data_IF_378961314915
#
_entry.id   IF_378961314915
#
_cell.length_a   1.000
_cell.length_b   1.000
_cell.length_c   1.000
_cell.angle_alpha   90.00
_cell.angle_beta   90.00
_cell.angle_gamma   90.00
#
_symmetry.space_group_name_H-M   'P 1'
#
loop_
_entity.id
_entity.type
_entity.pdbx_description
1 polymer ?
#
# COMPACT_ATOMS: atom_id res chain seq x y z
N UNK A 1 15.03 2.08 2.07
CA UNK A 1 16.64 1.50 1.18
C UNK A 1 16.03 3.12 0.46
N UNK A 2 17.07 4.32 0.82
CA UNK A 2 16.98 5.26 -0.39
C UNK A 2 17.29 5.38 -1.58
N UNK A 3 18.35 4.70 -2.21
CA UNK A 3 19.17 4.20 -3.08
C UNK A 3 18.26 3.53 -3.93
N UNK A 4 17.05 2.96 -3.33
CA UNK A 4 16.21 2.17 -4.51
C UNK A 4 14.89 2.85 -4.35
N UNK A 5 14.37 3.54 -3.49
CA UNK A 5 13.14 4.93 -3.24
C UNK A 5 13.35 5.45 -4.97
N UNK A 6 12.11 5.65 -4.93
CA UNK A 6 12.09 6.68 -6.35
C UNK A 6 12.26 8.00 -5.63
N UNK A 7 12.57 9.53 -6.13
CA UNK A 7 12.24 10.70 -6.18
C UNK A 7 10.43 10.72 -5.32
N UNK A 8 10.45 10.82 -4.27
CA UNK A 8 9.46 11.73 -3.56
C UNK A 8 8.87 13.09 -3.89
N UNK A 9 9.97 14.27 -4.38
CA UNK A 9 9.47 15.30 -4.20
C UNK A 9 8.60 15.76 -5.53
N UNK A 10 8.30 14.72 -6.17
CA UNK A 10 7.17 14.88 -7.14
C UNK A 10 5.60 14.93 -6.47
N UNK A 11 5.60 13.53 -5.88
CA UNK A 11 4.31 13.33 -5.24
C UNK A 11 4.30 14.08 -3.88
N UNK A 12 5.04 14.36 -3.18
CA UNK A 12 5.14 15.45 -2.11
C UNK A 12 4.54 16.76 -2.08
N UNK A 13 5.19 17.32 -3.37
CA UNK A 13 4.87 18.53 -4.01
C UNK A 13 3.25 18.50 -4.53
N UNK A 14 3.11 17.67 -5.13
CA UNK A 14 1.56 17.18 -5.80
C UNK A 14 0.14 17.25 -4.99
N UNK A 15 0.81 16.72 -3.46
CA UNK A 15 0.00 16.68 -2.14
C UNK A 15 -0.24 17.83 -1.29
N UNK A 16 0.38 19.04 -1.81
CA UNK A 16 0.32 20.59 -1.42
C UNK A 16 1.57 20.62 -0.19
N UNK A 17 2.49 20.14 0.20
CA UNK A 17 3.52 20.16 1.16
C UNK A 17 4.80 20.94 0.84
N UNK A 18 4.86 21.87 0.94
CA UNK A 18 5.71 22.66 1.34
C UNK A 18 7.09 22.07 1.15
N UNK A 19 7.70 23.30 0.38
CA UNK A 19 9.08 23.05 0.00
C UNK A 19 10.00 22.71 0.98
N UNK A 20 10.43 23.31 1.92
CA UNK A 20 11.01 23.66 3.10
C UNK A 20 10.98 22.11 3.83
N UNK A 21 9.39 21.54 4.09
CA UNK A 21 8.89 20.34 4.76
C UNK A 21 9.37 19.23 3.48
N UNK A 22 9.47 19.27 2.84
CA UNK A 22 10.21 18.43 1.44
C UNK A 22 10.95 17.65 1.83
N UNK A 23 11.68 18.68 2.56
CA UNK A 23 13.38 18.86 1.97
C UNK A 23 13.70 17.97 3.26
N UNK A 24 13.18 18.29 4.19
CA UNK A 24 13.64 17.07 5.26
C UNK A 24 12.90 16.14 5.61
N UNK A 25 11.54 15.47 4.98
CA UNK A 25 11.43 13.98 4.83
C UNK A 25 12.06 13.09 3.90
N UNK A 26 12.61 13.99 2.68
CA UNK A 26 13.57 13.53 2.11
C UNK A 26 14.42 12.62 2.00
N UNK A 27 15.66 13.42 3.51
CA UNK A 27 16.71 13.59 4.52
C UNK A 27 16.22 12.15 5.69
N UNK A 28 14.67 12.35 5.88
CA UNK A 28 14.57 11.46 7.31
C UNK A 28 14.19 9.97 7.17
N UNK A 29 14.79 9.15 7.64
CA UNK A 29 14.52 7.77 7.48
C UNK A 29 12.92 7.47 8.21
N UNK A 30 11.83 6.53 7.37
CA UNK A 30 10.63 6.06 8.33
C UNK A 30 10.84 4.64 8.12
N UNK A 31 10.26 4.78 9.27
CA UNK A 31 10.41 3.38 9.95
C UNK A 31 9.12 2.92 9.99
N UNK A 32 8.62 1.42 9.87
CA UNK A 32 7.10 1.07 9.75
C UNK A 32 7.11 -0.34 10.45
N UNK A 33 6.13 0.01 11.55
CA UNK A 33 6.05 -1.03 12.36
C UNK A 33 4.52 -1.61 12.26
N UNK A 34 4.65 -2.98 12.07
CA UNK A 34 3.05 -4.28 11.72
C UNK A 34 3.34 -4.80 12.34
N UNK A 35 2.00 -4.85 13.30
CA UNK A 35 1.16 -5.10 14.36
C UNK A 35 0.00 -5.97 13.95
N UNK A 36 0.01 -7.13 14.43
CA UNK A 36 -1.47 -8.43 14.18
C UNK A 36 -1.82 -8.67 15.29
N UNK A 37 -3.16 -8.29 15.67
CA UNK A 37 -3.68 -8.95 16.76
C UNK A 37 -5.37 -9.58 16.07
N UNK A 38 -5.27 -10.90 16.75
CA UNK A 38 -6.59 -11.74 16.84
C UNK A 38 -6.98 -11.28 17.80
N UNK A 39 -8.68 -11.16 17.91
CA UNK A 39 -9.18 -11.15 19.16
C UNK A 39 -10.45 -11.96 18.80
N UNK A 40 -10.56 -13.03 19.74
CA UNK A 40 -11.75 -13.61 19.58
C UNK A 40 -12.83 -13.12 20.70
N UNK A 41 -14.01 -12.84 19.28
CA UNK A 41 -15.48 -12.60 20.50
C UNK A 41 -15.98 -14.09 21.01
N UNK A 42 -16.03 -14.01 22.27
CA UNK A 42 -17.28 -15.02 22.96
C UNK A 42 -18.91 -15.06 22.28
N UNK A 43 -19.12 -15.80 21.47
CA UNK A 43 -21.06 -15.23 21.70
C UNK A 43 -21.20 -15.07 22.62
N UNK A 44 -22.57 -14.56 22.31
CA UNK A 44 -23.84 -13.82 23.17
C UNK A 44 -24.48 -15.02 23.81
N UNK A 45 -24.26 -16.12 23.03
CA UNK A 45 -25.58 -17.28 22.83
C UNK A 45 -24.79 -18.67 23.08
N UNK A 46 -25.12 -19.37 23.32
CA UNK A 46 -24.49 -21.02 23.72
C UNK A 46 -24.44 -21.77 22.39
N UNK A 47 -25.03 -21.59 21.49
CA UNK A 47 -25.16 -22.00 20.24
C UNK A 47 -24.40 -21.68 18.87
N UNK A 48 -23.65 -20.86 19.07
CA UNK A 48 -22.96 -19.89 18.53
C UNK A 48 -21.01 -20.43 18.14
N UNK A 49 -20.84 -20.56 17.32
CA UNK A 49 -19.13 -20.67 17.39
C UNK A 49 -18.49 -19.31 17.65
N UNK A 50 -17.47 -19.49 18.38
CA UNK A 50 -16.77 -18.02 18.45
C UNK A 50 -15.88 -17.76 17.32
N UNK A 51 -16.32 -16.01 17.00
CA UNK A 51 -15.86 -15.31 16.29
C UNK A 51 -14.53 -14.87 16.36
N UNK A 52 -13.92 -15.69 15.15
CA UNK A 52 -12.31 -14.33 15.60
C UNK A 52 -12.32 -13.57 14.78
N UNK A 53 -11.47 -12.24 14.76
CA UNK A 53 -11.67 -11.25 14.49
C UNK A 53 -10.15 -10.69 14.56
N UNK A 54 -9.50 -10.67 13.25
CA UNK A 54 -8.20 -10.23 13.02
C UNK A 54 -8.26 -8.37 13.32
N UNK A 55 -7.37 -7.82 13.93
CA UNK A 55 -7.10 -6.50 13.52
C UNK A 55 -5.74 -6.25 13.36
N UNK A 56 -5.49 -5.93 12.27
CA UNK A 56 -4.04 -5.57 11.66
C UNK A 56 -4.66 -3.74 11.91
N UNK A 57 -2.78 -3.32 12.26
CA UNK A 57 -2.42 -2.01 12.04
C UNK A 57 -0.77 -1.68 11.55
N UNK A 58 -0.68 -0.87 11.21
CA UNK A 58 0.05 -0.49 10.52
C UNK A 58 0.78 1.00 10.99
N UNK A 59 1.58 1.02 11.88
CA UNK A 59 2.36 2.43 12.50
C UNK A 59 3.30 2.63 11.69
N UNK A 60 3.50 3.75 11.12
CA UNK A 60 4.86 4.24 10.85
C UNK A 60 5.11 5.30 12.05
N UNK A 61 6.31 5.35 12.15
CA UNK A 61 7.67 6.06 12.40
C UNK A 61 8.44 6.86 11.77
N UNK A 62 8.73 8.29 11.56
CA UNK A 62 9.15 9.29 11.18
C UNK A 62 10.35 9.95 12.19
N UNK A 63 11.68 10.33 12.20
CA UNK A 63 12.64 10.54 13.30
C UNK A 63 12.23 12.37 12.70
N UNK A 64 11.09 12.83 11.73
CA UNK A 64 10.89 14.12 11.42
C UNK A 64 10.77 15.16 12.71
N UNK A 65 11.49 16.02 13.13
CA UNK A 65 12.01 16.80 14.51
C UNK A 65 11.20 17.99 13.29
N UNK A 66 9.89 18.36 14.04
CA UNK A 66 9.35 19.57 13.58
C UNK A 66 9.06 20.58 14.58
N UNK A 67 9.56 22.15 14.59
CA UNK A 67 9.17 22.69 15.54
C UNK A 67 7.88 22.63 16.89
N UNK A 68 6.82 21.62 16.24
CA UNK A 68 5.79 21.46 17.23
C UNK A 68 6.03 19.92 17.13
N UNK A 69 7.03 19.00 18.34
CA UNK A 69 7.36 18.07 18.76
C UNK A 69 7.57 16.75 17.70
N UNK A 70 7.40 15.69 18.38
CA UNK A 70 7.59 14.59 17.07
C UNK A 70 6.16 14.32 16.74
N UNK A 71 6.39 13.97 15.57
CA UNK A 71 4.93 13.76 14.68
C UNK A 71 4.57 12.54 15.22
N UNK A 72 2.86 12.70 15.72
CA UNK A 72 2.61 11.70 15.99
C UNK A 72 2.38 10.54 15.31
N UNK A 73 2.46 9.27 15.87
CA UNK A 73 2.25 7.54 14.87
C UNK A 73 1.42 7.98 13.81
N UNK A 74 1.30 7.39 12.50
CA UNK A 74 0.21 7.15 11.40
C UNK A 74 -0.36 6.11 11.94
N UNK A 75 -1.57 5.30 12.43
CA UNK A 75 -1.86 4.13 12.35
C UNK A 75 -2.99 4.10 11.59
N UNK A 76 -3.05 2.39 10.66
CA UNK A 76 -4.11 2.60 9.95
C UNK A 76 -4.23 1.19 9.90
N UNK A 77 -5.59 0.93 9.86
CA UNK A 77 -6.46 -0.25 10.21
C UNK A 77 -7.01 -0.71 8.73
N UNK A 78 -7.17 -2.14 8.61
CA UNK A 78 -7.21 -3.12 7.33
C UNK A 78 -8.19 -3.92 7.47
N UNK A 79 -9.58 -2.59 8.02
CA UNK A 79 -10.78 -3.84 7.41
C UNK A 79 -11.49 -3.75 6.65
N UNK A 80 -11.21 -3.08 5.74
CA UNK A 80 -11.53 -2.58 4.32
C UNK A 80 -12.90 -1.28 4.34
N UNK A 81 -13.12 -0.74 5.73
CA UNK A 81 -13.83 0.39 5.64
C UNK A 81 -13.33 1.78 5.56
N UNK A 82 -14.62 2.83 5.25
CA UNK A 82 -14.26 3.65 5.39
C UNK A 82 -14.07 4.40 6.20
N UNK A 83 -13.05 5.25 6.85
CA UNK A 83 -12.89 6.03 7.64
C UNK A 83 -12.01 7.47 7.81
N UNK A 84 -12.09 7.97 8.92
CA UNK A 84 -11.64 9.61 8.95
C UNK A 84 -10.44 9.52 9.99
N UNK A 85 -8.82 9.90 9.29
CA UNK A 85 -8.29 9.82 10.91
C UNK A 85 -7.70 11.61 9.76
N UNK A 86 -6.56 12.21 11.21
CA UNK A 86 -5.67 13.09 11.47
C UNK A 86 -4.39 13.07 10.81
N UNK A 87 -3.98 12.87 9.76
CA UNK A 87 -2.71 12.98 9.78
C UNK A 87 -1.07 14.09 9.68
N UNK A 88 -0.26 14.30 10.26
CA UNK A 88 0.57 14.93 11.13
C UNK A 88 0.73 15.92 9.45
N UNK A 89 0.97 15.32 7.92
CA UNK A 89 1.85 16.09 7.02
C UNK A 89 0.32 16.67 6.27
N UNK A 90 -0.32 15.95 6.58
CA UNK A 90 -1.83 15.80 5.40
C UNK A 90 -3.13 16.65 5.51
N UNK A 91 -3.23 16.68 7.45
CA UNK A 91 -4.02 17.20 8.82
C UNK A 91 -5.45 16.06 8.17
N UNK A 92 -6.89 16.39 7.63
CA UNK A 92 -7.82 15.81 7.84
C UNK A 92 -7.60 14.74 6.33
N UNK A 93 -7.49 13.47 6.28
CA UNK A 93 -7.88 12.33 5.83
C UNK A 93 -8.47 11.65 5.33
N UNK A 94 -9.72 11.01 4.60
CA UNK A 94 -10.30 9.92 4.34
C UNK A 94 -9.46 8.64 4.14
N UNK A 95 -9.75 7.60 4.48
CA UNK A 95 -9.16 6.13 4.43
C UNK A 95 -9.80 4.84 4.09
N UNK A 96 -9.20 4.43 3.20
CA UNK A 96 -9.48 2.87 3.00
C UNK A 96 -8.57 1.72 3.04
N UNK A 97 -7.72 0.93 3.73
CA UNK A 97 -7.02 -0.39 3.90
C UNK A 97 -7.73 -1.78 3.89
N UNK A 98 -7.26 -2.44 2.87
CA UNK A 98 -7.76 -4.27 2.81
C UNK A 98 -6.64 -4.68 2.37
N UNK A 99 -6.51 -5.83 2.96
CA UNK A 99 -6.19 -6.89 2.12
C UNK A 99 -6.61 -7.44 0.45
N UNK A 100 -5.81 -7.96 -0.44
CA UNK A 100 -6.45 -7.83 -1.49
C UNK A 100 -5.17 -9.77 -2.08
N UNK A 101 -6.30 -10.30 -3.12
CA UNK A 101 -6.14 -11.55 -3.35
C UNK A 101 -5.75 -11.11 -4.54
N UNK A 102 -4.63 -12.05 -5.48
CA UNK A 102 -4.07 -11.81 -6.88
C UNK A 102 -5.57 -12.04 -7.81
N UNK A 103 -5.15 -11.60 -9.05
CA UNK A 103 -6.07 -11.64 -10.40
C UNK A 103 -5.24 -12.30 -11.27
N UNK A 104 -5.39 -13.02 -11.72
CA UNK A 104 -4.63 -13.98 -13.01
C UNK A 104 -4.90 -12.79 -14.07
N UNK A 105 -3.87 -12.20 -14.53
CA UNK A 105 -3.15 -11.04 -15.85
C UNK A 105 -2.98 -11.62 -16.45
N UNK A 106 -4.09 -12.01 -17.45
CA UNK A 106 -3.86 -12.56 -19.00
C UNK A 106 -2.27 -11.86 -19.86
N UNK A 107 -1.33 -12.61 -20.77
CA UNK A 107 -0.53 -12.30 -21.56
C UNK A 107 0.98 -11.78 -20.94
N UNK A 108 1.96 -12.07 -21.01
CA UNK A 108 3.20 -11.31 -20.47
C UNK A 108 3.65 -11.39 -19.51
N UNK A 109 3.06 -12.15 -18.54
CA UNK A 109 3.83 -12.12 -17.09
C UNK A 109 5.05 -12.71 -16.82
N UNK A 110 6.34 -12.28 -16.55
CA UNK A 110 7.31 -13.11 -15.87
C UNK A 110 7.52 -13.88 -14.82
N UNK A 111 6.50 -15.22 -14.93
CA UNK A 111 6.47 -15.89 -14.30
C UNK A 111 7.92 -17.21 -14.73
N UNK A 112 8.74 -17.45 -13.96
CA UNK A 112 9.72 -18.62 -14.04
C UNK A 112 9.02 -20.10 -13.85
N UNK A 113 8.47 -20.16 -14.91
CA UNK A 113 7.57 -21.61 -15.35
C UNK A 113 6.44 -21.25 -16.13
N UNK A 114 6.10 -22.08 -17.25
CA UNK A 114 4.90 -21.68 -17.47
C UNK A 114 3.58 -21.49 -17.03
N UNK A 115 2.87 -20.21 -17.09
CA UNK A 115 1.41 -19.99 -16.64
C UNK A 115 1.61 -18.17 -16.79
N UNK A 116 0.27 -18.22 -16.69
CA UNK A 116 -0.02 -16.74 -16.45
C UNK A 116 0.33 -16.54 -15.05
N UNK A 117 0.88 -15.05 -15.09
CA UNK A 117 1.33 -14.25 -14.05
C UNK A 117 0.04 -14.09 -12.65
N UNK A 118 -0.12 -14.39 -11.54
CA UNK A 118 -0.48 -13.77 -10.52
C UNK A 118 -0.11 -12.59 -10.17
N UNK A 119 -1.25 -10.94 -10.17
CA UNK A 119 -0.88 -10.03 -9.71
C UNK A 119 -1.81 -9.20 -9.02
N UNK A 120 -2.01 -8.07 -7.98
CA UNK A 120 -2.82 -7.76 -7.25
C UNK A 120 -3.74 -7.51 -8.19
N UNK A 121 -5.10 -8.01 -7.19
CA UNK A 121 -6.07 -7.42 -7.87
C UNK A 121 -7.17 -6.38 -7.59
N UNK A 122 -6.02 -5.13 -8.40
CA UNK A 122 -6.43 -3.47 -8.03
C UNK A 122 -7.35 -3.28 -8.37
N UNK A 123 -8.33 -2.49 -7.97
CA UNK A 123 -10.06 -1.93 -7.83
C UNK A 123 -9.46 0.20 -7.72
N UNK A 124 -9.04 0.54 -8.44
CA UNK A 124 -8.45 1.95 -8.53
C UNK A 124 -9.86 2.70 -7.90
N UNK A 125 -9.53 3.21 -6.93
CA UNK A 125 -10.30 4.53 -5.43
C UNK A 125 -9.96 5.93 -6.05
N UNK A 126 -8.90 6.26 -6.73
CA UNK A 126 -8.79 7.61 -7.25
C UNK A 126 -9.78 7.94 -8.61
N UNK A 127 -9.85 9.33 -8.27
CA UNK A 127 -11.15 9.49 -9.33
C UNK A 127 -10.34 10.64 -10.13
N UNK A 128 -11.30 11.23 -11.10
CA UNK A 128 -10.45 12.18 -12.08
C UNK A 128 -9.18 12.03 -13.15
N UNK A 129 -8.69 10.72 -12.92
CA UNK A 129 -7.74 10.57 -13.85
C UNK A 129 -8.53 10.11 -15.29
N UNK A 130 -7.57 10.49 -16.78
CA UNK A 130 -8.30 10.01 -17.80
C UNK A 130 -8.15 8.18 -18.04
N UNK A 131 -8.85 7.84 -18.79
CA UNK A 131 -9.12 6.38 -19.00
C UNK A 131 -7.77 5.63 -18.94
N UNK A 132 -6.68 6.35 -20.04
CA UNK A 132 -5.36 6.10 -20.22
C UNK A 132 -4.55 6.21 -19.07
N UNK A 133 -4.33 7.40 -18.14
CA UNK A 133 -4.04 7.61 -17.18
C UNK A 133 -4.31 6.73 -15.88
N UNK A 134 -5.55 6.34 -16.12
CA UNK A 134 -5.94 5.53 -14.90
C UNK A 134 -5.47 3.56 -15.17
N UNK A 135 -5.29 3.39 -16.68
CA UNK A 135 -5.01 2.44 -17.16
C UNK A 135 -3.11 2.33 -16.42
N UNK A 136 -2.52 3.04 -16.92
CA UNK A 136 -1.49 3.20 -16.24
C UNK A 136 -0.78 3.29 -14.81
N UNK A 137 -1.91 3.55 -14.26
CA UNK A 137 -1.52 4.07 -12.46
C UNK A 137 -2.28 2.19 -12.18
N UNK A 138 -3.13 1.81 -12.95
CA UNK A 138 -3.28 0.15 -12.73
C UNK A 138 -2.00 -0.76 -12.69
N UNK A 139 -2.15 -0.46 -14.28
CA UNK A 139 -0.87 -1.55 -14.43
C UNK A 139 0.46 -1.23 -12.94
N UNK A 140 0.92 0.12 -13.30
CA UNK A 140 1.91 0.60 -12.12
C UNK A 140 1.50 -0.15 -10.75
N UNK A 141 0.56 -0.23 -10.22
CA UNK A 141 0.32 -0.32 -8.88
C UNK A 141 0.05 -2.41 -8.98
N UNK A 142 -0.36 -2.72 -9.96
CA UNK A 142 -0.44 -3.96 -10.15
C UNK A 142 0.87 -5.05 -10.16
N UNK A 143 2.36 -4.30 -10.23
CA UNK A 143 3.76 -4.25 -10.57
C UNK A 143 3.66 -5.02 -12.42
N UNK A 144 3.04 -4.24 -13.10
CA UNK A 144 3.23 -4.61 -14.54
C UNK A 144 4.33 -3.72 -15.02
N UNK A 145 4.58 -2.72 -14.98
CA UNK A 145 5.43 -1.89 -15.17
C UNK A 145 6.27 -0.97 -14.09
N UNK A 146 7.19 -0.24 -14.65
CA UNK A 146 8.15 0.03 -13.94
C UNK A 146 7.61 1.68 -13.24
N UNK A 147 8.35 2.61 -12.95
CA UNK A 147 7.81 4.39 -12.27
C UNK A 147 7.85 4.85 -13.78
N UNK A 148 8.35 4.21 -14.62
CA UNK A 148 8.34 5.45 -15.66
C UNK A 148 6.91 4.80 -16.20
N UNK A 149 6.18 4.05 -16.02
CA UNK A 149 4.78 3.77 -16.24
C UNK A 149 4.56 2.89 -18.14
N UNK A 150 5.89 2.82 -18.21
CA UNK A 150 5.97 1.99 -19.82
C UNK A 150 6.85 0.43 -19.36
N UNK A 151 8.15 0.54 -18.86
CA UNK A 151 8.99 -0.19 -18.96
C UNK A 151 8.10 -1.48 -18.03
N UNK A 152 8.60 -3.03 -18.52
CA UNK A 152 7.91 -4.00 -17.88
C UNK A 152 8.35 -4.46 -16.73
N UNK A 153 7.78 -4.82 -16.13
CA UNK A 153 8.22 -4.93 -14.40
C UNK A 153 8.05 -6.63 -13.67
N UNK A 154 8.99 -7.42 -13.33
CA UNK A 154 8.76 -8.52 -12.75
C UNK A 154 7.43 -8.75 -11.67
N UNK A 155 7.64 -7.39 -10.81
CA UNK A 155 6.68 -6.91 -10.44
C UNK A 155 6.75 -7.52 -8.65
N UNK A 156 5.43 -7.80 -7.78
CA UNK A 156 5.81 -8.56 -6.82
C UNK A 156 5.76 -9.82 -6.67
N UNK A 157 6.38 -10.56 -5.24
CA UNK A 157 5.80 -11.77 -5.16
C UNK A 157 4.76 -12.28 -4.45
N UNK A 158 4.40 -13.41 -4.80
CA UNK A 158 3.07 -13.64 -4.71
C UNK A 158 3.66 -14.94 -3.19
N UNK A 159 2.86 -14.07 -2.40
CA UNK A 159 3.23 -14.57 -1.03
C UNK A 159 1.68 -15.18 -0.80
N UNK A 160 1.60 -16.14 -0.19
CA UNK A 160 0.41 -17.42 0.37
C UNK A 160 -0.40 -16.27 1.74
N UNK A 161 -1.84 -16.11 1.54
CA UNK A 161 -2.99 -15.65 1.96
C UNK A 161 -2.97 -16.08 3.84
N UNK A 162 -1.73 -16.05 4.03
CA UNK A 162 -2.02 -16.43 5.45
C UNK A 162 -0.89 -15.64 6.82
N UNK A 163 -2.33 -15.42 7.72
CA UNK A 163 -1.54 -13.88 8.17
C UNK A 163 -1.38 -14.35 10.02
N UNK A 164 -0.32 -14.45 10.94
CA UNK A 164 -0.09 -15.13 12.12
C UNK A 164 -0.70 -16.75 11.98
N UNK A 165 -0.25 -17.31 10.46
CA UNK A 165 -0.85 -18.48 10.69
C UNK A 165 -2.28 -18.44 10.47
N UNK A 166 -3.48 -17.74 10.40
CA UNK A 166 -4.85 -17.31 10.34
C UNK A 166 -4.84 -17.17 8.77
N UNK A 167 -5.16 -18.28 7.54
CA UNK A 167 -5.88 -17.95 6.36
C UNK A 167 -6.60 -16.46 6.41
N UNK A 168 -6.55 -15.87 5.84
CA UNK A 168 -7.52 -14.77 5.71
C UNK A 168 -8.68 -14.91 4.55
N UNK A 169 -8.44 -16.07 4.11
CA UNK A 169 -10.16 -16.31 2.75
C UNK A 169 -9.75 -18.14 2.74
N UNK A 170 -11.34 -18.24 3.05
CA UNK A 170 -11.44 -19.83 3.33
C UNK A 170 -10.78 -20.67 1.69
N UNK A 171 -11.23 -21.99 2.15
CA UNK A 171 -10.68 -23.10 1.09
C UNK A 171 -11.64 -22.47 -0.18
N UNK A 172 -10.84 -22.51 -1.68
CA UNK A 172 -12.17 -22.34 -3.07
C UNK A 172 -11.57 -20.60 -3.26
N UNK A 173 -11.90 -19.82 -2.08
CA UNK A 173 -11.38 -18.40 -2.34
C UNK A 173 -10.33 -17.57 -2.03
N UNK A 174 -9.79 -17.87 -2.86
CA UNK A 174 -7.61 -17.29 -3.09
C UNK A 174 -6.79 -18.25 -3.08
N UNK A 175 -6.82 -19.61 -2.40
CA UNK A 175 -5.80 -20.62 -2.72
C UNK A 175 -5.34 -20.81 -3.87
N UNK A 176 -4.03 -20.48 -3.90
CA UNK A 176 -2.73 -20.00 -4.95
C UNK A 176 -2.82 -18.65 -5.52
N UNK A 177 -3.50 -17.70 -4.87
CA UNK A 177 -3.85 -16.58 -5.10
C UNK A 177 -2.85 -15.21 -4.26
N UNK A 178 -2.14 -14.73 -4.38
CA UNK A 178 -1.07 -14.31 -3.54
C UNK A 178 -1.84 -12.86 -3.19
N UNK A 179 -1.09 -12.52 -1.43
CA UNK A 179 -1.84 -11.76 -0.58
C UNK A 179 -0.73 -10.22 -0.63
N UNK A 180 -1.65 -9.20 -0.97
CA UNK A 180 -1.07 -7.68 -0.84
C UNK A 180 -1.97 -6.83 -0.27
N UNK A 181 -1.05 -5.38 0.20
CA UNK A 181 -2.09 -4.52 1.20
C UNK A 181 -2.71 -3.25 0.24
N UNK A 182 -3.91 -3.09 0.34
CA UNK A 182 -4.46 -1.88 -0.76
C UNK A 182 -4.66 -0.92 0.52
N UNK A 183 -3.76 0.47 0.64
CA UNK A 183 -3.98 1.28 1.21
C UNK A 183 -4.48 2.97 0.31
N UNK A 184 -6.01 3.35 0.68
CA UNK A 184 -6.24 4.38 -0.40
C UNK A 184 -6.59 5.35 0.68
N UNK A 185 -6.19 6.88 0.52
CA UNK A 185 -6.18 8.00 1.19
C UNK A 185 -6.60 9.03 0.56
N UNK A 186 -7.52 9.89 0.96
CA UNK A 186 -7.87 11.07 0.00
C UNK A 186 -7.89 12.04 1.18
N UNK A 187 -7.51 13.51 0.67
CA UNK A 187 -7.83 14.86 1.69
C UNK A 187 -9.30 15.38 2.16
N UNK A 188 -9.78 15.25 3.17
CA UNK A 188 -10.85 15.39 3.46
C UNK A 188 -11.56 16.99 2.73
N UNK A 189 -12.23 17.40 2.11
CA UNK A 189 -12.66 18.18 0.85
C UNK A 189 -11.73 18.45 -0.17
N UNK A 190 -11.18 17.36 -0.36
CA UNK A 190 -10.49 16.80 -1.82
C UNK A 190 -9.20 17.87 -2.27
N UNK A 191 -8.75 17.60 -2.95
CA UNK A 191 -7.44 18.28 -3.79
C UNK A 191 -6.21 17.29 -3.82
N UNK A 192 -6.07 16.10 -3.01
CA UNK A 192 -5.61 14.80 -3.81
C UNK A 192 -5.78 13.95 -3.25
N UNK A 193 -5.73 12.73 -3.97
CA UNK A 193 -5.47 11.13 -3.50
C UNK A 193 -4.30 10.43 -3.53
N UNK A 194 -4.61 9.35 -3.02
CA UNK A 194 -2.90 8.74 -2.90
C UNK A 194 -3.40 7.06 -3.09
N UNK A 195 -3.07 6.22 -3.24
CA UNK A 195 -3.69 4.70 -4.13
C UNK A 195 -2.18 3.77 -3.68
N UNK A 196 -2.06 2.98 -3.31
CA UNK A 196 -0.85 2.00 -2.55
C UNK A 196 -1.34 0.84 -2.95
N UNK A 197 -0.23 -0.27 -3.34
CA UNK A 197 -0.14 -1.34 -2.89
C UNK A 197 1.45 -1.76 -2.69
N UNK A 198 1.31 -2.82 -1.44
CA UNK A 198 2.34 -2.89 -0.58
C UNK A 198 2.48 -4.58 -0.82
N UNK A 199 3.84 -5.06 -0.71
CA UNK A 199 3.99 -6.68 -1.05
C UNK A 199 5.42 -6.17 -1.05
N UNK A 200 5.97 -7.67 -1.28
CA UNK A 200 7.44 -7.94 -1.88
C UNK A 200 7.89 -8.06 -3.37
N UNK A 201 9.07 -7.60 -3.68
CA UNK A 201 10.03 -7.72 -5.10
C UNK A 201 11.31 -7.94 -4.83
N UNK A 202 11.64 -8.47 -6.01
CA UNK A 202 13.38 -8.95 -5.84
C UNK A 202 13.49 -8.17 -6.96
N UNK A 203 14.81 -7.26 -6.33
CA UNK A 203 15.22 -6.46 -6.53
C UNK A 203 16.55 -6.63 -6.76
N UNK A 204 17.33 -6.66 -7.55
CA UNK A 204 18.85 -7.26 -7.94
C UNK A 204 18.93 -8.35 -6.90
N UNK A 205 18.45 -9.42 -7.04
CA UNK A 205 18.50 -10.70 -6.15
C UNK A 205 18.17 -11.13 -5.04
N UNK A 206 17.51 -9.69 -4.31
CA UNK A 206 17.56 -9.12 -2.78
C UNK A 206 15.41 -9.07 -2.63
N UNK A 207 14.87 -10.09 -1.54
CA UNK A 207 13.53 -9.67 -1.64
C UNK A 207 13.38 -8.74 -0.53
N UNK A 208 13.16 -7.49 -1.14
CA UNK A 208 12.71 -6.59 -0.24
C UNK A 208 11.43 -5.99 -0.18
N UNK A 209 10.71 -5.42 1.38
CA UNK A 209 9.18 -4.88 1.05
C UNK A 209 8.87 -3.74 0.33
N UNK A 210 8.28 -3.17 -0.59
CA UNK A 210 7.59 -2.16 -1.03
C UNK A 210 6.40 -1.84 -1.02
N UNK A 211 6.58 -0.77 -1.53
CA UNK A 211 4.96 0.06 -1.96
C UNK A 211 5.05 1.17 -3.34
N UNK A 212 4.25 0.57 -3.50
CA UNK A 212 3.97 1.20 -5.24
C UNK A 212 2.82 2.50 -4.67
N UNK A 213 3.08 3.51 -4.98
CA UNK A 213 2.54 4.53 -4.90
C UNK A 213 1.98 5.30 -6.13
N UNK A 214 0.76 5.86 -6.72
CA UNK A 214 -0.08 6.44 -7.28
C UNK A 214 -0.48 7.69 -6.66
N UNK A 215 0.20 8.96 -6.85
CA UNK A 215 -0.60 10.45 -6.16
C UNK A 215 -1.28 11.16 -7.13
N UNK A 216 -2.53 11.61 -7.24
CA UNK A 216 -3.45 12.27 -8.13
C UNK A 216 -3.88 13.35 -7.29
N UNK A 217 -4.12 14.67 -7.97
CA UNK A 217 -4.55 15.71 -7.79
C UNK A 217 -5.70 16.14 -7.68
N UNK A 218 -6.08 16.99 -7.64
CA UNK A 218 -7.63 17.63 -7.79
C UNK A 218 -8.39 17.64 -9.53
N UNK A 219 -7.21 17.99 -10.11
CA UNK A 219 -6.87 18.06 -11.63
C UNK A 219 -6.75 16.57 -13.30
N UNK A 220 -6.47 15.57 -12.31
CA UNK A 220 -5.88 14.84 -12.64
C UNK A 220 -4.56 14.49 -12.94
N UNK A 221 -3.85 14.72 -13.05
CA UNK A 221 -2.37 15.41 -12.50
C UNK A 221 -2.22 14.27 -11.75
N UNK A 222 -1.22 12.80 -12.25
CA UNK A 222 -0.94 12.22 -11.40
C UNK A 222 0.60 11.77 -11.50
N UNK A 223 0.99 11.33 -10.40
CA UNK A 223 2.91 10.64 -10.17
C UNK A 223 3.03 9.31 -9.73
N UNK A 224 3.55 8.66 -9.65
CA UNK A 224 4.04 7.11 -9.54
C UNK A 224 5.51 7.46 -8.69
N UNK A 225 5.10 6.03 -7.91
CA UNK A 225 6.70 5.93 -6.82
C UNK A 225 6.60 5.20 -6.06
N UNK A 226 8.23 4.28 -6.25
CA UNK A 226 7.74 2.92 -5.56
C UNK A 226 8.72 3.68 -4.13
N UNK A 227 8.46 2.86 -3.24
CA UNK A 227 9.31 2.81 -1.92
C UNK A 227 9.60 1.49 -1.27
N UNK A 228 11.00 1.78 -1.07
CA UNK A 228 11.35 0.48 -0.60
C UNK A 228 12.37 0.64 0.54
N UNK A 229 11.92 -0.56 1.13
CA UNK A 229 12.33 -0.69 2.38
C UNK A 229 13.24 -2.03 2.85
N UNK A 230 14.22 -2.39 3.40
CA UNK A 230 14.64 -3.58 4.24
C UNK A 230 13.92 -3.85 5.94
N UNK A 231 13.93 -5.27 5.41
CA UNK A 231 13.49 -6.04 6.59
C UNK A 231 15.18 -5.60 7.67
N UNK A 232 14.19 -4.56 9.06
CA UNK A 232 15.15 -4.86 9.96
C UNK A 232 14.49 -5.46 11.28
N UNK A 233 14.76 -6.98 11.32
CA UNK A 233 14.70 -7.82 12.64
C UNK A 233 15.05 -7.18 13.98
N UNK A 234 14.19 -6.35 14.93
CA UNK A 234 14.38 -6.58 16.12
C UNK A 234 13.54 -7.24 17.02
#
# INVERSE_FOLDING_TARGET
DKSLTSDLDPILKLQGIPWLLRKTILFTPLTIEITHTITTSTPKTPDTNPTQTIHFSAQSHTALKTAAANPPSDIRHFDGRFYTQRNFLFGRIECRNRYIVGSVSGEGCAAKGNGVGVRPNVELQSTGLSEGDAGIAIRFLRGQVEVDGVTPSPGFLVEGPVVLDVRLFEHGEGEGQGLWVHVFDRREGGGWSSEQIWGFEMIGGVRLYTRRAVVTDGKGVFKLARLVYRLVES
#
